data_IF_673687456171
#
_entry.id   IF_673687456171
#
_cell.length_a   1.000
_cell.length_b   1.000
_cell.length_c   1.000
_cell.angle_alpha   90.00
_cell.angle_beta   90.00
_cell.angle_gamma   90.00
#
_symmetry.space_group_name_H-M   'P 1'
#
loop_
_entity.id
_entity.type
_entity.pdbx_description
1 polymer ?
#
# COMPACT_ATOMS: atom_id res chain seq x y z
N UNK A 1 1.45 20.75 6.65
CA UNK A 1 0.00 20.47 7.66
C UNK A 1 -1.11 19.98 7.20
N UNK A 2 -1.19 19.15 6.09
CA UNK A 2 -2.03 18.43 5.13
C UNK A 2 -2.51 17.02 5.53
N UNK A 3 -1.10 16.38 5.33
CA UNK A 3 -1.22 15.22 5.17
C UNK A 3 -2.22 13.66 6.12
N UNK A 4 -1.98 14.52 7.15
CA UNK A 4 -3.10 13.81 8.59
C UNK A 4 -4.44 14.01 8.71
N UNK A 5 -4.73 14.73 7.57
CA UNK A 5 -6.21 15.21 7.26
C UNK A 5 -6.85 14.70 6.07
N UNK A 6 -6.01 14.11 4.98
CA UNK A 6 -6.76 13.42 3.99
C UNK A 6 -6.66 11.91 4.31
N UNK A 7 -5.68 10.78 5.42
CA UNK A 7 -6.00 9.64 5.63
C UNK A 7 -7.07 9.59 6.37
N UNK A 8 -7.38 10.77 7.27
CA UNK A 8 -8.74 10.54 8.18
C UNK A 8 -10.09 11.09 7.58
N UNK A 9 -10.39 11.24 6.22
CA UNK A 9 -11.23 11.95 5.52
C UNK A 9 -11.52 11.01 4.60
N UNK A 10 -10.34 10.17 4.32
CA UNK A 10 -10.94 8.99 3.38
C UNK A 10 -11.68 7.48 3.82
N UNK A 11 -11.82 7.36 5.01
CA UNK A 11 -12.29 6.21 6.15
C UNK A 11 -13.06 7.07 6.94
N UNK A 12 -13.44 8.12 6.88
CA UNK A 12 -14.71 8.72 7.85
C UNK A 12 -14.37 8.55 9.33
N UNK A 13 -12.84 8.51 9.67
CA UNK A 13 -12.38 8.51 10.74
C UNK A 13 -12.11 6.90 11.69
N UNK A 14 -12.57 6.13 11.01
CA UNK A 14 -12.31 4.55 10.82
C UNK A 14 -10.95 3.94 11.30
N UNK A 15 -9.66 4.57 10.59
CA UNK A 15 -8.35 4.71 10.47
C UNK A 15 -7.77 5.52 10.55
N UNK A 16 -6.96 5.74 11.99
CA UNK A 16 -6.11 7.01 12.28
C UNK A 16 -4.79 7.27 11.66
N UNK A 17 -4.21 7.93 11.08
CA UNK A 17 -3.16 8.20 11.15
C UNK A 17 -1.59 7.41 11.86
N UNK A 18 -1.77 7.52 13.34
CA UNK A 18 -1.14 6.94 14.58
C UNK A 18 -1.14 5.26 14.18
N UNK A 19 -2.67 4.74 13.80
CA UNK A 19 -2.47 2.91 13.50
C UNK A 19 -1.63 2.53 12.74
N UNK A 20 -1.77 3.68 11.41
CA UNK A 20 -1.40 3.06 10.03
C UNK A 20 0.66 3.24 10.67
N UNK A 21 0.54 4.13 11.08
CA UNK A 21 2.12 4.61 11.62
C UNK A 21 3.08 3.68 12.62
N UNK A 22 1.53 3.04 13.50
CA UNK A 22 2.14 1.68 14.52
C UNK A 22 2.44 0.81 13.85
N UNK A 23 1.75 0.31 12.63
CA UNK A 23 1.23 -0.96 11.52
C UNK A 23 2.47 -1.34 11.00
N UNK A 24 3.10 0.23 10.26
CA UNK A 24 3.82 0.11 9.54
C UNK A 24 5.24 -0.29 10.49
N UNK A 25 5.63 0.46 11.50
CA UNK A 25 6.81 0.60 12.29
C UNK A 25 6.91 -1.11 12.51
N UNK A 26 5.80 -1.76 12.84
CA UNK A 26 5.79 -3.04 13.74
C UNK A 26 5.96 -4.32 12.24
N UNK A 27 5.57 -3.39 11.08
CA UNK A 27 5.77 -4.27 10.11
C UNK A 27 7.37 -4.43 9.55
N UNK A 28 7.82 -3.63 9.71
CA UNK A 28 9.30 -3.25 9.17
C UNK A 28 9.90 -3.79 10.38
N UNK A 29 10.25 -3.32 11.45
CA UNK A 29 10.51 -4.41 12.32
C UNK A 29 11.24 -5.83 12.35
N UNK A 30 9.37 -5.96 12.03
CA UNK A 30 9.65 -7.64 11.97
C UNK A 30 10.57 -7.76 10.35
N UNK A 31 10.15 -7.34 9.35
CA UNK A 31 10.87 -7.11 8.00
C UNK A 31 12.40 -7.43 8.28
N UNK A 32 12.71 -6.29 9.12
CA UNK A 32 14.18 -5.93 8.89
C UNK A 32 14.57 -6.93 9.47
N UNK A 33 14.30 -7.78 10.48
CA UNK A 33 15.08 -8.80 11.21
C UNK A 33 14.77 -10.18 10.34
N UNK A 34 13.85 -10.82 9.66
CA UNK A 34 13.42 -11.85 9.27
C UNK A 34 13.99 -11.54 7.77
N UNK A 35 13.66 -10.41 7.10
CA UNK A 35 13.97 -10.28 5.84
C UNK A 35 15.19 -9.70 5.20
N UNK A 36 15.98 -9.64 6.05
CA UNK A 36 17.57 -9.57 6.21
C UNK A 36 18.17 -8.37 5.22
N UNK A 37 16.99 -7.57 4.59
CA UNK A 37 17.41 -6.24 4.18
C UNK A 37 16.65 -4.75 5.46
N UNK A 38 17.71 -4.84 5.86
CA UNK A 38 17.57 -3.51 6.80
C UNK A 38 17.16 -1.81 6.21
N UNK A 39 18.14 -1.79 5.16
CA UNK A 39 17.93 -0.96 4.60
C UNK A 39 16.63 -0.37 3.55
N UNK A 40 16.08 -1.41 3.52
CA UNK A 40 14.82 -0.98 3.09
C UNK A 40 13.58 -0.51 4.08
N UNK A 41 13.10 0.93 3.71
CA UNK A 41 12.38 1.78 4.32
C UNK A 41 11.10 1.30 3.86
N UNK A 42 10.00 -0.01 5.16
CA UNK A 42 8.75 -0.14 5.05
C UNK A 42 7.96 1.64 5.35
N UNK A 43 6.91 1.75 4.17
CA UNK A 43 6.08 3.15 4.15
C UNK A 43 5.48 2.82 3.36
N UNK A 44 3.49 3.74 4.18
CA UNK A 44 2.88 3.67 2.88
C UNK A 44 3.57 4.75 1.69
N UNK A 45 3.42 3.94 0.61
CA UNK A 45 3.90 4.96 -0.67
C UNK A 45 2.48 5.32 -0.92
N UNK A 46 2.71 6.51 -1.90
CA UNK A 46 1.50 6.86 -3.00
C UNK A 46 0.42 6.59 -3.69
N UNK A 47 1.15 5.50 -4.36
CA UNK A 47 0.89 4.50 -5.14
C UNK A 47 -0.43 3.59 -4.76
N UNK A 48 -0.04 3.46 -3.25
CA UNK A 48 -0.50 2.13 -2.06
C UNK A 48 -2.09 3.21 -1.63
N UNK A 49 -1.92 4.74 -1.19
CA UNK A 49 -2.53 5.30 -0.99
C UNK A 49 -4.40 5.57 -2.06
N UNK A 50 -3.11 5.92 -3.77
CA UNK A 50 -4.35 5.41 -4.47
C UNK A 50 -5.20 4.70 -4.68
N UNK A 51 -4.41 3.61 -5.21
CA UNK A 51 -5.26 2.18 -4.49
C UNK A 51 -6.27 1.85 -3.95
N UNK A 52 -5.92 2.80 -2.07
CA UNK A 52 -6.49 2.34 -1.29
C UNK A 52 -8.30 3.14 -1.15
N UNK A 53 -8.00 4.16 -1.87
CA UNK A 53 -8.79 5.34 -2.45
C UNK A 53 -10.17 4.31 -3.38
N UNK A 54 -9.33 4.00 -4.69
CA UNK A 54 -9.95 3.24 -5.27
C UNK A 54 -10.52 1.93 -5.15
N UNK A 55 -9.99 1.31 -3.75
CA UNK A 55 -11.39 0.19 -3.27
C UNK A 55 -11.97 0.77 -2.05
N UNK A 56 -11.76 1.88 -1.47
CA UNK A 56 -13.22 2.53 -0.91
C UNK A 56 -14.10 2.99 -1.99
N UNK A 57 -13.44 3.81 -2.97
CA UNK A 57 -14.35 3.96 -3.88
C UNK A 57 -15.49 2.87 -4.51
N UNK A 58 -14.66 1.82 -4.96
CA UNK A 58 -15.41 0.51 -5.38
C UNK A 58 -16.52 0.10 -4.49
N UNK A 59 -16.39 0.01 -3.31
CA UNK A 59 -16.72 -0.32 -1.53
C UNK A 59 -18.11 0.37 -1.77
N UNK A 60 -18.18 1.80 -1.82
CA UNK A 60 -18.72 2.40 -1.53
C UNK A 60 -20.09 2.75 -2.90
N UNK A 61 -19.69 2.79 -4.01
CA UNK A 61 -20.28 2.59 -5.34
C UNK A 61 -21.23 1.17 -5.07
N UNK A 62 -20.92 0.20 -4.41
CA UNK A 62 -21.92 -0.92 -3.76
C UNK A 62 -22.56 -0.75 -2.85
N UNK A 63 -24.06 -0.79 -3.29
CA UNK A 63 -25.16 -0.59 -2.52
C UNK A 63 -25.31 -1.28 -1.12
N UNK A 64 -24.69 -3.00 -1.60
CA UNK A 64 -24.52 -4.32 -0.75
C UNK A 64 -23.28 -4.15 0.41
N UNK A 65 -22.83 -3.14 -0.08
CA UNK A 65 -21.06 -3.29 0.74
C UNK A 65 -21.43 -2.55 2.38
N UNK A 66 -21.84 -1.29 2.20
CA UNK A 66 -21.75 -0.43 3.05
C UNK A 66 -20.34 0.21 3.68
N UNK A 67 -20.44 1.32 4.66
CA UNK A 67 -19.34 1.75 5.35
C UNK A 67 -18.76 0.79 6.23
N UNK A 68 -19.69 -0.19 7.09
CA UNK A 68 -19.62 -1.19 8.18
C UNK A 68 -18.86 -1.86 7.72
N UNK A 69 -18.64 -2.63 6.40
CA UNK A 69 -18.41 -4.13 5.75
C UNK A 69 -16.87 -3.34 4.94
N UNK A 70 -16.93 -2.55 5.11
CA UNK A 70 -15.53 -2.01 4.10
C UNK A 70 -14.21 -2.25 4.94
N UNK A 71 -14.31 -2.72 5.91
CA UNK A 71 -13.03 -3.15 6.67
C UNK A 71 -13.02 -4.59 6.59
N UNK A 72 -13.86 -5.60 6.85
CA UNK A 72 -14.33 -6.65 6.64
C UNK A 72 -13.18 -7.21 4.97
N UNK A 73 -13.92 -6.18 4.30
CA UNK A 73 -13.91 -6.78 2.45
C UNK A 73 -12.15 -5.89 1.98
N UNK A 74 -11.36 -5.32 3.11
CA UNK A 74 -10.22 -4.72 2.59
C UNK A 74 -9.44 -5.99 3.38
N UNK A 75 -9.81 -6.39 4.90
CA UNK A 75 -9.07 -7.61 5.33
C UNK A 75 -9.17 -8.67 4.33
N UNK A 76 -10.75 -9.35 3.76
CA UNK A 76 -10.68 -10.09 2.65
C UNK A 76 -9.66 -10.10 1.32
N UNK A 77 -8.89 -8.64 1.08
CA UNK A 77 -8.53 -8.54 -0.39
C UNK A 77 -6.95 -8.54 0.34
N UNK A 78 -6.23 -8.39 1.95
CA UNK A 78 -5.28 -9.02 2.02
C UNK A 78 -5.10 -9.92 2.18
N UNK A 79 -5.76 -10.66 2.49
CA UNK A 79 -5.66 -12.57 2.37
C UNK A 79 -5.30 -12.91 0.98
N UNK A 80 -6.23 -12.59 0.08
CA UNK A 80 -5.98 -12.55 -1.46
C UNK A 80 -4.45 -12.10 -1.92
N UNK A 81 -4.25 -10.84 -1.20
CA UNK A 81 -2.80 -10.29 -1.26
C UNK A 81 -1.34 -11.10 -1.09
N UNK A 82 -2.10 -11.45 -0.07
CA UNK A 82 -0.98 -12.72 0.97
C UNK A 82 -0.64 -13.61 0.31
N UNK A 83 -1.63 -14.17 -0.07
CA UNK A 83 -2.22 -15.60 -1.00
C UNK A 83 -1.08 -15.75 -2.07
N UNK A 84 -0.99 -14.63 -2.79
CA UNK A 84 -0.42 -14.41 -4.05
C UNK A 84 1.11 -14.45 -3.93
N UNK A 85 1.58 -13.84 -2.43
CA UNK A 85 2.71 -13.32 -2.39
C UNK A 85 3.88 -14.58 -2.15
N UNK A 86 2.41 -15.51 -1.19
CA UNK A 86 3.35 -16.37 -1.01
C UNK A 86 3.35 -17.65 -2.30
N UNK A 87 2.35 -17.62 -3.13
CA UNK A 87 2.78 -18.27 -4.49
C UNK A 87 3.56 -17.87 -5.62
N UNK A 88 3.64 -16.68 -5.24
CA UNK A 88 5.53 -16.22 -6.50
C UNK A 88 6.63 -16.53 -5.43
N UNK A 89 6.19 -16.43 -3.99
CA UNK A 89 7.53 -16.70 -3.35
C UNK A 89 7.92 -18.50 -3.32
N UNK A 90 6.62 -19.53 -3.62
CA UNK A 90 7.27 -20.70 -3.71
C UNK A 90 7.53 -21.38 -5.62
N UNK A 91 7.30 -20.19 -6.40
CA UNK A 91 7.57 -20.08 -7.67
C UNK A 91 9.00 -19.45 -8.03
N UNK A 92 9.72 -18.71 -7.28
CA UNK A 92 11.09 -18.38 -7.21
C UNK A 92 11.00 -16.93 -7.96
N UNK A 93 9.83 -16.25 -7.63
CA UNK A 93 9.51 -14.64 -8.56
C UNK A 93 10.77 -14.38 -8.71
N UNK A 94 11.41 -13.89 -7.75
CA UNK A 94 13.01 -13.30 -7.90
C UNK A 94 13.60 -13.24 -9.04
N UNK A 95 13.88 -14.57 -9.42
CA UNK A 95 14.50 -14.43 -11.08
C UNK A 95 14.03 -13.67 -11.79
N UNK A 96 12.83 -13.26 -11.85
CA UNK A 96 12.01 -12.18 -12.76
C UNK A 96 12.41 -10.68 -12.23
N UNK A 97 13.00 -10.57 -11.74
CA UNK A 97 13.36 -9.28 -10.78
C UNK A 97 14.95 -9.09 -11.62
N UNK A 98 15.49 -9.99 -11.68
CA UNK A 98 16.59 -9.58 -12.73
C UNK A 98 16.67 -9.68 -13.88
N UNK A 99 15.59 -10.06 -14.31
CA UNK A 99 15.03 -9.63 -15.59
C UNK A 99 14.38 -7.82 -15.90
N UNK A 100 13.90 -7.13 -14.91
CA UNK A 100 13.34 -6.17 -15.13
C UNK A 100 14.66 -5.31 -15.56
N UNK A 101 14.18 -4.68 -16.94
CA UNK A 101 15.11 -3.72 -17.49
C UNK A 101 15.04 -2.30 -16.73
N UNK A 102 16.45 -1.74 -16.90
CA UNK A 102 17.01 -0.41 -16.12
C UNK A 102 15.54 0.62 -16.62
N UNK A 103 15.70 0.38 -17.76
CA UNK A 103 14.54 1.31 -18.30
C UNK A 103 13.14 1.59 -17.29
N UNK A 104 12.86 0.13 -17.13
CA UNK A 104 11.44 -0.17 -16.24
C UNK A 104 11.80 0.60 -15.00
N UNK A 105 12.55 0.27 -14.06
CA UNK A 105 12.70 0.93 -13.18
C UNK A 105 13.17 2.51 -13.26
N UNK A 106 13.63 2.82 -14.29
CA UNK A 106 14.13 4.84 -14.53
C UNK A 106 12.64 5.16 -14.53
N UNK A 107 11.84 4.70 -14.96
CA UNK A 107 10.65 4.80 -15.88
C UNK A 107 9.39 4.98 -14.34
N UNK A 108 9.58 3.58 -13.69
CA UNK A 108 8.57 3.74 -12.47
C UNK A 108 9.30 4.80 -11.50
N UNK A 109 10.67 4.95 -11.71
CA UNK A 109 10.86 6.10 -10.22
C UNK A 109 10.67 7.62 -10.66
N UNK A 110 10.64 7.42 -11.92
CA UNK A 110 9.55 8.88 -12.98
C UNK A 110 8.39 9.30 -12.45
N UNK A 111 7.96 7.88 -12.55
CA UNK A 111 6.11 8.11 -12.20
C UNK A 111 5.71 8.33 -10.88
N UNK A 112 6.55 7.67 -9.69
CA UNK A 112 6.26 8.48 -7.97
C UNK A 112 7.05 9.52 -8.13
N UNK A 113 7.86 10.08 -8.68
CA UNK A 113 8.53 11.36 -8.30
C UNK A 113 7.48 12.08 -8.93
N UNK A 114 6.72 12.20 -10.46
CA UNK A 114 5.92 13.05 -10.98
C UNK A 114 4.16 12.90 -9.71
N UNK A 115 3.95 11.69 -9.89
CA UNK A 115 2.58 11.86 -8.63
C UNK A 115 3.41 12.31 -7.43
N UNK A 116 4.01 12.34 -6.49
CA UNK A 116 4.58 13.43 -5.59
C UNK A 116 4.48 15.02 -5.70
N UNK A 117 4.84 15.15 -6.99
CA UNK A 117 4.85 16.75 -7.04
C UNK A 117 3.74 17.08 -7.13
N UNK A 118 2.94 16.44 -7.74
CA UNK A 118 1.27 16.54 -8.42
C UNK A 118 0.66 16.87 -6.63
N UNK A 119 0.58 15.80 -5.71
CA UNK A 119 0.16 16.13 -4.41
C UNK A 119 0.95 16.86 -3.80
N UNK A 120 2.40 17.39 -4.09
CA UNK A 120 2.58 18.58 -3.16
C UNK A 120 2.39 20.00 -3.56
N UNK A 121 1.57 19.85 -4.91
CA UNK A 121 0.72 21.51 -5.71
C UNK A 121 -0.50 21.38 -5.10
N UNK A 122 -1.10 20.02 -4.98
CA UNK A 122 -2.78 20.41 -4.82
C UNK A 122 -2.61 20.47 -3.05
#
# INVERSE_FOLDING_TARGET
MNRKRCFLLFTDGSLSAVETLASTAICGIIHSIFGGQPLLILGVAEPTIIMYTYLYNFAKGREDLGQDLYLAWAGWVCVWTALMLFLLAIFNACDIINRFTRVAGELFGMLIAVLFIQEAIK
#
